data_IF_666167261494
#
_entry.id   IF_666167261494
#
_cell.length_a   1.000
_cell.length_b   1.000
_cell.length_c   1.000
_cell.angle_alpha   90.00
_cell.angle_beta   90.00
_cell.angle_gamma   90.00
#
_symmetry.space_group_name_H-M   'P 1'
#
loop_
_entity.id
_entity.type
_entity.pdbx_description
1 polymer ?
#
# COMPACT_ATOMS: atom_id res chain seq x y z
N UNK A 1 -16.58 17.70 -10.93
CA UNK A 1 -15.61 16.75 -10.97
C UNK A 1 -16.84 15.59 -10.72
N UNK A 2 -17.45 14.59 -11.61
CA UNK A 2 -17.99 13.44 -11.63
C UNK A 2 -17.17 12.48 -10.87
N UNK A 3 -18.13 12.12 -10.35
CA UNK A 3 -17.61 10.26 -9.42
C UNK A 3 -17.13 9.93 -10.20
N UNK A 4 -16.85 8.94 -11.09
CA UNK A 4 -16.27 8.50 -11.52
C UNK A 4 -15.10 9.00 -12.19
N UNK A 5 -15.15 10.44 -12.83
CA UNK A 5 -13.52 11.01 -12.72
C UNK A 5 -12.84 10.89 -11.99
N UNK A 6 -13.08 11.15 -10.95
CA UNK A 6 -12.41 11.05 -9.64
C UNK A 6 -12.08 9.42 -9.26
N UNK A 7 -12.82 8.80 -9.61
CA UNK A 7 -11.97 7.22 -9.66
C UNK A 7 -11.47 6.57 -10.80
N UNK A 8 -11.70 7.31 -11.87
CA UNK A 8 -10.32 7.05 -13.04
C UNK A 8 -8.94 8.13 -12.54
N UNK A 9 -9.07 9.20 -11.83
CA UNK A 9 -7.89 10.17 -11.49
C UNK A 9 -7.00 8.87 -9.89
N UNK A 10 -7.73 8.41 -9.42
CA UNK A 10 -7.82 7.81 -8.37
C UNK A 10 -6.79 6.31 -9.48
N UNK A 11 -7.11 5.52 -9.88
CA UNK A 11 -6.85 4.40 -10.34
C UNK A 11 -5.61 5.20 -11.04
N UNK A 12 -5.80 6.30 -12.09
CA UNK A 12 -3.92 6.63 -12.61
C UNK A 12 -3.14 6.87 -11.28
N UNK A 13 -3.29 7.63 -10.27
CA UNK A 13 -2.34 8.10 -9.16
C UNK A 13 -2.07 6.99 -8.35
N UNK A 14 -2.98 5.40 -8.10
CA UNK A 14 -2.13 4.37 -7.58
C UNK A 14 -1.48 3.64 -8.24
N UNK A 15 -0.82 3.88 -10.08
CA UNK A 15 0.08 3.55 -10.92
C UNK A 15 1.41 3.42 -10.11
N UNK A 16 1.22 4.81 -9.54
CA UNK A 16 2.76 4.97 -8.77
C UNK A 16 3.45 4.58 -8.21
N UNK A 17 2.76 3.39 -7.17
CA UNK A 17 3.14 2.55 -6.21
C UNK A 17 4.31 1.21 -6.95
N UNK A 18 3.80 1.24 -8.26
CA UNK A 18 5.13 0.26 -9.32
C UNK A 18 6.51 0.93 -9.09
N UNK A 19 6.32 2.45 -9.16
CA UNK A 19 7.73 3.27 -8.94
C UNK A 19 8.45 3.28 -7.51
N UNK A 20 7.18 3.02 -6.34
CA UNK A 20 8.16 2.68 -5.23
C UNK A 20 8.80 1.65 -4.57
N UNK A 21 10.33 1.55 -4.37
CA UNK A 21 10.94 0.69 -4.33
C UNK A 21 10.82 0.55 -3.07
N UNK A 22 11.07 -0.98 -2.13
CA UNK A 22 11.47 -1.39 -1.12
C UNK A 22 12.77 -1.72 -0.95
N UNK A 23 12.55 -2.02 0.66
CA UNK A 23 14.40 -2.09 1.01
C UNK A 23 14.39 -3.60 0.84
N UNK A 24 13.42 -4.32 0.36
CA UNK A 24 13.80 -5.74 0.01
C UNK A 24 14.17 -6.38 -1.64
N UNK A 25 14.59 -7.20 -1.47
CA UNK A 25 14.64 -8.10 -2.59
C UNK A 25 13.60 -9.26 -3.06
N UNK A 26 13.69 -9.24 -5.17
CA UNK A 26 13.13 -10.28 -5.34
C UNK A 26 13.66 -11.65 -5.12
N UNK A 27 13.22 -12.32 -4.69
CA UNK A 27 13.70 -14.16 -4.60
C UNK A 27 14.84 -14.28 -5.13
N UNK A 28 15.47 -13.83 -6.70
CA UNK A 28 16.71 -14.00 -7.35
C UNK A 28 17.44 -13.11 -7.01
N UNK A 29 17.29 -11.63 -6.08
CA UNK A 29 18.35 -11.20 -5.40
C UNK A 29 18.63 -10.10 -6.56
N UNK A 30 17.41 -9.45 -8.02
CA UNK A 30 18.43 -8.75 -9.03
C UNK A 30 17.72 -7.44 -8.53
N UNK A 31 16.38 -7.38 -7.69
CA UNK A 31 15.97 -5.52 -7.55
C UNK A 31 15.20 -6.09 -6.65
N UNK A 32 14.77 -4.82 -6.28
CA UNK A 32 14.25 -4.80 -5.05
C UNK A 32 12.68 -4.52 -5.51
N UNK A 33 11.99 -5.32 -4.41
CA UNK A 33 10.27 -5.26 -4.91
C UNK A 33 9.86 -3.80 -4.67
N UNK A 34 9.09 -3.51 -5.50
CA UNK A 34 8.16 -2.58 -5.74
C UNK A 34 6.70 -2.69 -4.76
N UNK A 35 5.92 -1.75 -4.60
CA UNK A 35 4.68 -1.64 -3.30
C UNK A 35 3.72 -2.56 -3.93
N UNK A 36 3.54 -1.90 -5.33
CA UNK A 36 2.66 -2.77 -5.86
C UNK A 36 2.73 -4.50 -5.73
N UNK A 37 4.05 -5.14 -5.88
CA UNK A 37 4.25 -6.11 -6.34
C UNK A 37 4.04 -6.71 -4.44
N UNK A 38 4.40 -5.99 -3.78
CA UNK A 38 4.71 -6.29 -2.23
C UNK A 38 2.99 -6.59 -2.13
N UNK A 39 2.30 -5.72 -2.20
CA UNK A 39 0.90 -5.61 -2.08
C UNK A 39 -0.04 -7.01 -2.77
N UNK A 40 0.39 -7.26 -3.60
CA UNK A 40 -0.21 -8.69 -4.24
C UNK A 40 0.36 -10.06 -3.91
N UNK A 41 1.55 -9.71 -3.72
CA UNK A 41 2.23 -10.91 -2.85
C UNK A 41 0.89 -11.15 -1.43
N UNK A 42 1.38 -10.36 -0.56
CA UNK A 42 0.76 -10.40 0.46
C UNK A 42 -0.92 -10.74 0.59
N UNK A 43 -1.90 -9.91 -0.81
CA UNK A 43 -3.00 -10.52 -0.78
C UNK A 43 -3.34 -12.10 -1.08
N UNK A 44 -1.91 -12.21 -1.97
CA UNK A 44 -2.15 -13.95 -2.54
C UNK A 44 -1.93 -14.73 -1.28
N UNK A 45 -0.97 -14.50 -0.06
CA UNK A 45 -0.68 -15.40 0.88
C UNK A 45 -1.94 -15.41 2.01
N UNK A 46 -2.58 -14.64 2.08
CA UNK A 46 -4.27 -14.21 2.95
C UNK A 46 -5.02 -15.08 2.60
N UNK A 47 -4.73 -15.27 1.04
CA UNK A 47 -5.99 -15.83 -0.06
C UNK A 47 -6.09 -17.42 0.76
N UNK A 48 -4.32 -18.15 0.76
CA UNK A 48 -4.23 -19.40 0.40
C UNK A 48 -3.89 -19.45 2.11
N UNK A 49 -3.36 -18.68 3.08
CA UNK A 49 -2.81 -18.95 4.45
C UNK A 49 -4.23 -18.69 5.40
N UNK A 50 -4.75 -17.81 5.44
CA UNK A 50 -5.82 -17.33 6.01
C UNK A 50 -6.73 -18.33 6.92
N UNK A 51 -6.80 -19.56 6.22
CA UNK A 51 -6.96 -21.17 7.19
C UNK A 51 -6.42 -21.04 8.22
N UNK A 52 -5.06 -21.16 8.42
CA UNK A 52 -4.30 -21.20 9.42
C UNK A 52 -4.09 -20.12 10.75
N UNK A 53 -4.95 -18.96 10.81
CA UNK A 53 -5.03 -17.77 11.44
C UNK A 53 -5.49 -18.43 12.60
N UNK A 54 -5.21 -18.07 14.21
CA UNK A 54 -5.75 -18.41 15.19
C UNK A 54 -6.96 -18.36 15.58
N UNK A 55 -7.24 -17.04 14.68
CA UNK A 55 -9.02 -16.70 14.64
C UNK A 55 -9.73 -16.92 13.09
N UNK A 56 -10.66 -16.75 13.34
CA UNK A 56 -11.66 -16.69 11.82
C UNK A 56 -11.24 -15.27 11.44
N UNK A 57 -10.51 -14.90 10.24
CA UNK A 57 -10.90 -13.84 9.16
C UNK A 57 -11.30 -13.28 8.48
N UNK A 58 -11.53 -12.25 8.47
CA UNK A 58 -12.57 -11.65 6.96
C UNK A 58 -11.44 -11.81 5.85
N UNK A 59 -11.63 -12.49 5.40
CA UNK A 59 -10.54 -12.76 4.06
C UNK A 59 -10.77 -11.25 3.09
N UNK A 60 -11.47 -10.70 2.45
CA UNK A 60 -12.41 -9.69 2.06
C UNK A 60 -11.50 -8.32 2.14
N UNK A 61 -11.77 -8.40 3.49
CA UNK A 61 -11.47 -7.36 4.17
C UNK A 61 -10.25 -7.36 4.51
N UNK A 62 -9.16 -8.14 4.67
CA UNK A 62 -7.92 -8.31 5.09
C UNK A 62 -7.09 -7.92 3.82
N UNK A 63 -8.09 -8.72 2.63
CA UNK A 63 -7.07 -8.55 1.08
C UNK A 63 -6.92 -6.98 1.08
N UNK A 64 -8.28 -6.13 0.83
CA UNK A 64 -8.63 -4.98 0.65
C UNK A 64 -7.69 -4.11 1.80
N UNK A 65 -7.67 -4.10 3.06
CA UNK A 65 -6.61 -3.36 3.17
C UNK A 65 -5.13 -3.46 2.90
N UNK A 66 -4.70 -4.95 2.60
CA UNK A 66 -2.97 -5.20 1.97
C UNK A 66 -2.99 -4.64 1.25
N UNK A 67 -4.02 -4.72 -0.07
CA UNK A 67 -3.92 -3.44 -1.35
C UNK A 67 -4.11 -2.20 -1.27
N UNK A 68 -4.48 -1.42 0.06
CA UNK A 68 -4.35 -0.17 -0.11
C UNK A 68 -3.45 0.38 0.62
N UNK A 69 -2.58 -0.53 1.80
CA UNK A 69 -2.36 0.13 3.20
C UNK A 69 -0.77 1.19 2.51
N UNK A 70 -0.36 0.58 1.39
CA UNK A 70 0.79 1.51 1.05
C UNK A 70 0.88 2.53 -0.19
N UNK A 71 -0.54 2.63 -0.31
CA UNK A 71 -1.24 3.83 -1.21
C UNK A 71 -0.43 5.32 -0.74
N UNK A 72 -0.91 5.31 0.82
CA UNK A 72 0.23 6.28 1.46
C UNK A 72 1.64 6.63 0.71
N UNK A 73 2.14 5.82 0.95
CA UNK A 73 3.87 5.96 0.13
C UNK A 73 3.86 6.59 -0.74
N UNK A 74 2.86 6.86 -2.17
CA UNK A 74 2.67 7.36 -3.23
C UNK A 74 3.21 8.89 -2.92
N UNK A 75 2.39 9.56 -1.39
CA UNK A 75 3.11 10.73 -1.21
C UNK A 75 4.01 11.20 0.15
N UNK A 76 4.32 10.54 0.62
CA UNK A 76 5.09 10.23 2.25
C UNK A 76 6.51 9.91 1.38
N UNK A 77 6.72 8.42 0.68
CA UNK A 77 7.61 7.93 0.37
C UNK A 77 8.28 6.79 1.42
N UNK A 78 8.95 5.50 1.07
CA UNK A 78 10.03 5.12 1.94
C UNK A 78 10.72 5.93 2.91
N UNK A 79 10.34 5.14 4.16
CA UNK A 79 11.39 5.88 4.92
C UNK A 79 12.65 4.60 5.66
N UNK A 80 13.23 4.49 6.04
CA UNK A 80 14.21 3.39 6.56
C UNK A 80 13.99 3.23 7.66
N UNK A 81 14.03 1.74 7.91
CA UNK A 81 13.68 1.62 9.82
C UNK A 81 14.82 1.84 10.58
N UNK A 82 15.68 2.41 10.15
CA UNK A 82 16.20 3.09 11.72
C UNK A 82 16.80 4.55 11.81
N UNK A 83 15.47 4.84 10.68
CA UNK A 83 15.84 6.23 10.61
C UNK A 83 14.68 6.93 11.45
N UNK A 84 15.06 7.37 12.42
CA UNK A 84 13.51 7.51 13.52
C UNK A 84 12.82 9.37 13.50
N UNK A 85 13.98 9.92 13.23
CA UNK A 85 13.33 11.35 12.48
C UNK A 85 12.20 11.16 11.76
N UNK A 86 12.78 10.08 10.19
CA UNK A 86 12.52 10.03 8.72
C UNK A 86 10.72 8.98 9.48
N UNK A 87 10.77 8.66 10.59
CA UNK A 87 9.82 7.93 11.42
C UNK A 87 8.64 8.41 11.44
N UNK A 88 9.27 9.44 12.38
CA UNK A 88 7.96 10.57 12.65
C UNK A 88 7.15 11.47 11.65
N UNK A 89 8.26 11.79 11.11
CA UNK A 89 7.83 12.57 9.68
C UNK A 89 6.86 11.57 8.74
N UNK A 90 7.40 10.48 8.35
CA UNK A 90 7.04 9.71 7.63
C UNK A 90 5.07 9.31 8.37
N UNK A 91 5.26 9.47 9.64
CA UNK A 91 3.72 8.97 9.90
C UNK A 91 2.78 10.21 9.65
N UNK A 92 3.65 11.50 9.75
CA UNK A 92 2.22 12.45 9.31
C UNK A 92 2.20 12.46 8.06
N UNK A 93 3.20 12.04 7.57
CA UNK A 93 3.06 12.18 5.74
C UNK A 93 2.06 11.19 4.85
N UNK A 94 2.09 9.74 5.87
CA UNK A 94 1.37 9.06 5.78
C UNK A 94 -0.21 9.28 5.73
N UNK A 95 -0.52 10.30 7.23
CA UNK A 95 -1.85 10.39 7.67
C UNK A 95 -2.39 11.43 6.36
N UNK A 96 -1.17 12.32 6.19
CA UNK A 96 -2.12 13.41 5.62
C UNK A 96 -2.37 13.08 3.66
N UNK A 97 -1.31 11.68 3.70
CA UNK A 97 -1.84 11.28 1.93
C UNK A 97 -2.67 10.18 2.68
N UNK A 98 -3.02 9.66 3.27
CA UNK A 98 -4.33 8.95 3.52
C UNK A 98 -5.37 9.48 3.04
N UNK A 99 -5.24 10.90 3.77
CA UNK A 99 -6.73 11.72 3.80
C UNK A 99 -7.20 12.11 3.09
N UNK A 100 -6.18 12.48 1.82
CA UNK A 100 -5.96 13.08 0.46
C UNK A 100 -6.59 12.24 -0.42
N UNK A 101 -6.16 10.88 -0.65
CA UNK A 101 -6.11 9.57 -1.12
C UNK A 101 -7.61 9.29 -0.94
N UNK A 102 -7.66 8.98 -0.09
CA UNK A 102 -9.60 8.44 0.76
C UNK A 102 -10.71 9.04 -0.16
N UNK A 103 -10.29 10.41 0.38
CA UNK A 103 -11.15 11.80 -0.34
C UNK A 103 -11.60 11.54 -1.41
N UNK A 104 -10.72 11.48 -2.27
CA UNK A 104 -10.54 11.43 -3.67
C UNK A 104 -11.42 10.40 -4.01
N UNK A 105 -11.53 9.08 -3.61
CA UNK A 105 -12.05 7.93 -4.01
C UNK A 105 -13.22 8.09 -3.67
N UNK A 106 -13.83 8.86 -2.61
CA UNK A 106 -15.06 8.42 -1.88
C UNK A 106 -15.88 9.65 -2.43
N UNK A 107 -16.07 10.72 -2.34
CA UNK A 107 -16.02 11.76 -2.87
C UNK A 107 -17.20 11.96 -4.60
#
# INVERSE_FOLDING_TARGET
>A
MERIDQQFEFLREIDKEKFIGRQTYLTDGKRKENDAEHAWHMAIMTILLGEYANEEIDVLKTVTMLLIHDIVEIDAGDTYAYDEEGKKTQREREEKAAERKIGRAHV
#
